data_IF_575865941614
#
_entry.id   IF_575865941614
#
_cell.length_a   1.000
_cell.length_b   1.000
_cell.length_c   1.000
_cell.angle_alpha   90.00
_cell.angle_beta   90.00
_cell.angle_gamma   90.00
#
_symmetry.space_group_name_H-M   'P 1'
#
loop_
_entity.id
_entity.type
_entity.pdbx_description
1 polymer ?
#
# COMPACT_ATOMS: atom_id res chain seq x y z
N UNK A 1 16.01 -16.31 -2.17
CA UNK A 1 14.79 -15.54 -3.07
C UNK A 1 13.70 -14.94 -2.00
N UNK A 2 12.87 -14.45 -2.23
CA UNK A 2 11.57 -14.03 -1.24
C UNK A 2 10.78 -14.61 -0.76
N UNK A 3 10.87 -14.59 0.62
CA UNK A 3 10.19 -15.66 1.49
C UNK A 3 8.15 -15.65 0.94
N UNK A 4 7.87 -15.04 0.42
CA UNK A 4 6.47 -14.66 0.29
C UNK A 4 5.72 -14.86 -1.42
N UNK A 5 7.49 -14.56 -2.27
CA UNK A 5 6.86 -15.50 -3.79
C UNK A 5 7.71 -16.20 -4.16
N UNK A 6 6.88 -17.04 -4.96
CA UNK A 6 8.18 -18.26 -5.92
C UNK A 6 9.00 -17.20 -7.29
N UNK A 7 9.59 -18.04 -8.22
CA UNK A 7 10.10 -17.31 -9.49
C UNK A 7 9.05 -17.35 -10.11
N UNK A 8 9.05 -16.36 -10.66
CA UNK A 8 8.25 -15.75 -11.69
C UNK A 8 7.28 -14.97 -11.02
N UNK A 9 7.15 -13.97 -9.59
CA UNK A 9 6.32 -13.70 -8.70
C UNK A 9 5.31 -13.86 -8.62
N UNK A 10 5.46 -15.52 -8.52
CA UNK A 10 3.65 -16.11 -8.19
C UNK A 10 3.99 -15.56 -6.27
N UNK A 11 2.70 -15.38 -5.48
CA UNK A 11 2.60 -15.27 -4.19
C UNK A 11 2.22 -16.71 -4.32
N UNK A 12 3.57 -17.12 -2.95
CA UNK A 12 3.58 -18.34 -2.21
C UNK A 12 1.95 -18.18 -0.98
N UNK A 13 0.89 -18.51 -1.46
CA UNK A 13 -0.66 -18.40 -1.10
C UNK A 13 -0.76 -19.66 -0.80
N UNK A 14 -0.71 -19.97 0.70
CA UNK A 14 -1.18 -21.07 1.19
C UNK A 14 -2.50 -21.84 1.01
N UNK A 15 -3.31 -20.56 1.30
CA UNK A 15 -4.88 -21.20 1.27
C UNK A 15 -5.65 -19.81 0.63
N UNK A 16 -5.55 -19.99 -0.58
CA UNK A 16 -6.27 -19.29 -2.01
C UNK A 16 -7.16 -19.99 -2.86
N UNK A 17 -7.66 -20.83 -2.67
CA UNK A 17 -8.39 -21.53 -2.74
C UNK A 17 -10.04 -21.07 -2.93
N UNK A 18 -10.16 -20.09 -1.71
CA UNK A 18 -11.12 -20.00 -1.73
C UNK A 18 -11.28 -17.97 -2.65
N UNK A 19 -11.94 -18.29 -3.42
CA UNK A 19 -12.41 -17.22 -3.82
C UNK A 19 -13.86 -16.25 -3.21
N UNK A 20 -13.03 -15.33 -2.56
CA UNK A 20 -13.77 -14.22 -1.91
C UNK A 20 -14.41 -13.15 -3.02
N UNK A 21 -15.96 -14.01 -3.42
CA UNK A 21 -16.50 -12.89 -4.15
C UNK A 21 -16.49 -11.33 -3.17
N UNK A 22 -16.58 -11.09 -2.23
CA UNK A 22 -16.33 -9.77 -1.48
C UNK A 22 -15.78 -8.38 -2.58
N UNK A 23 -16.29 -7.14 -2.23
CA UNK A 23 -16.04 -6.27 -2.10
C UNK A 23 -14.18 -5.98 -1.28
N UNK A 24 -13.19 -5.42 -1.84
CA UNK A 24 -12.19 -4.73 -1.09
C UNK A 24 -12.97 -3.94 0.27
N UNK A 25 -12.18 -4.34 1.50
CA UNK A 25 -13.05 -3.56 2.51
C UNK A 25 -12.89 -1.52 2.50
N UNK A 26 -12.01 -1.19 1.41
CA UNK A 26 -11.99 0.20 0.79
C UNK A 26 -13.57 0.56 0.05
N UNK A 27 -14.29 -0.34 0.03
CA UNK A 27 -15.41 -0.80 -0.84
C UNK A 27 -15.15 -0.13 -2.48
N UNK A 28 -13.68 -0.40 -2.91
CA UNK A 28 -13.14 0.45 -3.98
C UNK A 28 -13.68 -0.95 -5.05
N UNK A 29 -13.40 -2.54 -5.15
CA UNK A 29 -13.72 -3.41 -6.06
C UNK A 29 -13.75 -4.36 -5.95
N UNK A 30 -14.23 -4.75 -6.59
CA UNK A 30 -14.53 -6.73 -6.07
C UNK A 30 -12.94 -7.49 -6.19
N UNK A 31 -12.65 -8.38 -4.79
CA UNK A 31 -11.34 -9.05 -4.64
C UNK A 31 -10.75 -9.35 -6.11
N UNK A 32 -9.52 -9.08 -6.42
CA UNK A 32 -9.10 -10.24 -7.58
C UNK A 32 -9.17 -11.48 -6.98
N UNK A 33 -9.10 -12.44 -8.06
CA UNK A 33 -9.29 -14.00 -7.85
C UNK A 33 -7.81 -14.80 -7.20
N UNK A 34 -6.97 -13.56 -7.93
CA UNK A 34 -5.04 -14.00 -7.65
C UNK A 34 -5.05 -13.13 -6.21
N UNK A 35 -3.76 -13.47 -5.65
CA UNK A 35 -3.73 -12.46 -4.45
C UNK A 35 -3.02 -11.65 -4.80
N UNK A 36 -2.96 -9.94 -4.51
CA UNK A 36 -1.97 -9.22 -4.52
C UNK A 36 -1.18 -9.07 -3.85
N UNK A 37 0.25 -8.17 -4.35
CA UNK A 37 1.23 -8.13 -3.38
C UNK A 37 0.56 -8.04 -2.14
N UNK A 38 0.31 -7.24 -1.51
CA UNK A 38 0.00 -6.66 -0.18
C UNK A 38 -0.82 -7.64 0.52
N UNK A 39 -1.53 -8.71 0.11
CA UNK A 39 -1.95 -10.42 -0.07
C UNK A 39 -1.11 -11.06 1.44
N UNK A 40 0.21 -10.70 0.80
CA UNK A 40 1.24 -11.53 1.09
C UNK A 40 1.84 -11.47 2.75
N UNK A 41 0.95 -9.90 3.23
CA UNK A 41 1.88 -9.38 4.11
C UNK A 41 2.61 -8.48 3.73
N UNK A 42 2.89 -8.44 2.89
CA UNK A 42 3.89 -6.82 3.03
C UNK A 42 2.93 -5.39 3.00
N UNK A 43 3.65 -4.90 3.93
CA UNK A 43 3.15 -3.35 4.24
C UNK A 43 3.44 -2.28 3.27
N UNK A 44 2.76 -2.04 2.15
CA UNK A 44 2.94 -1.52 0.99
C UNK A 44 2.68 -0.17 1.24
N UNK A 45 3.19 1.32 0.72
CA UNK A 45 2.70 2.40 0.83
C UNK A 45 3.10 3.19 -0.72
N UNK A 46 2.53 3.99 -1.53
CA UNK A 46 2.60 4.63 -2.67
C UNK A 46 2.43 5.97 -2.01
N UNK A 47 4.20 6.28 -1.87
CA UNK A 47 3.91 7.54 -1.38
C UNK A 47 4.32 9.15 -2.35
N UNK A 48 4.49 8.83 -3.93
CA UNK A 48 4.17 9.33 -4.73
C UNK A 48 3.69 8.48 -5.81
N UNK A 49 2.59 9.60 -6.76
CA UNK A 49 2.04 9.01 -7.86
C UNK A 49 2.02 10.52 -8.76
N UNK A 50 2.86 10.39 -10.07
CA UNK A 50 2.85 11.03 -10.82
C UNK A 50 2.13 11.14 -12.06
N UNK A 51 1.34 11.74 -13.24
CA UNK A 51 0.34 11.38 -14.16
C UNK A 51 -0.09 12.82 -14.81
N UNK A 52 0.02 12.61 -16.03
CA UNK A 52 -0.74 13.86 -16.84
C UNK A 52 -2.27 13.65 -16.87
N UNK A 53 -3.08 14.96 -16.22
CA UNK A 53 -4.19 15.51 -16.04
C UNK A 53 -4.67 14.51 -17.66
N UNK A 54 -6.08 14.04 -17.56
CA UNK A 54 -6.53 13.60 -18.73
C UNK A 54 -7.11 14.25 -19.62
N UNK A 55 -7.60 15.85 -19.34
CA UNK A 55 -8.16 16.62 -19.60
C UNK A 55 -6.81 17.27 -20.50
N UNK A 56 -6.04 18.19 -19.35
CA UNK A 56 -5.86 19.11 -19.51
C UNK A 56 -3.94 18.64 -19.92
N UNK A 57 -3.54 17.76 -19.93
CA UNK A 57 -2.54 17.10 -20.29
C UNK A 57 -0.97 17.56 -18.96
N UNK A 58 -1.72 19.02 -18.11
CA UNK A 58 -0.55 19.00 -17.41
C UNK A 58 -0.05 17.91 -16.47
N UNK A 59 0.94 17.56 -15.83
CA UNK A 59 1.73 17.18 -15.19
C UNK A 59 1.31 17.09 -13.70
N UNK A 60 0.24 16.31 -13.41
CA UNK A 60 0.10 16.10 -11.66
C UNK A 60 1.26 15.35 -10.90
N UNK A 61 1.39 16.02 -9.43
CA UNK A 61 2.33 15.31 -8.59
C UNK A 61 1.44 15.13 -7.21
N UNK A 62 1.29 13.75 -7.00
CA UNK A 62 0.38 13.34 -5.61
C UNK A 62 0.73 13.01 -4.64
N UNK A 63 1.49 13.43 -3.40
CA UNK A 63 2.19 12.91 -2.44
C UNK A 63 1.22 12.87 -1.15
N UNK A 64 1.50 11.16 -0.68
CA UNK A 64 0.47 10.84 0.26
C UNK A 64 1.43 10.44 1.17
N UNK A 65 1.29 11.16 2.91
CA UNK A 65 2.07 10.92 4.04
C UNK A 65 1.87 9.56 4.49
N UNK A 66 2.89 9.04 5.30
CA UNK A 66 3.45 8.10 5.48
C UNK A 66 2.18 7.34 6.35
N UNK A 67 1.86 5.96 6.46
CA UNK A 67 0.85 5.56 6.93
C UNK A 67 1.67 5.44 8.53
N UNK A 68 1.07 5.57 9.25
CA UNK A 68 2.00 5.38 11.06
C UNK A 68 2.06 3.64 11.15
N UNK A 69 1.53 2.63 10.06
CA UNK A 69 1.69 1.39 10.59
C UNK A 69 2.96 0.83 9.91
N UNK A 70 4.07 2.13 8.81
CA UNK A 70 4.96 1.85 8.09
C UNK A 70 6.07 2.88 8.61
N UNK A 71 6.06 3.73 10.02
CA UNK A 71 7.21 4.39 10.52
C UNK A 71 7.57 3.47 11.38
N UNK A 72 8.85 3.68 11.49
CA UNK A 72 9.86 3.39 12.49
C UNK A 72 9.73 3.48 13.58
N UNK A 73 9.85 3.20 15.00
CA UNK A 73 9.75 3.93 16.21
C UNK A 73 10.77 4.48 16.20
N UNK A 74 11.75 4.77 15.79
CA UNK A 74 12.36 6.52 15.71
C UNK A 74 11.59 7.66 14.81
N UNK A 75 10.88 7.72 13.69
CA UNK A 75 10.15 8.56 12.85
C UNK A 75 8.74 8.50 13.81
N UNK A 76 8.19 7.98 14.70
CA UNK A 76 7.20 7.49 15.32
C UNK A 76 7.61 8.89 16.59
N UNK A 77 8.59 8.56 16.99
CA UNK A 77 9.54 9.76 18.06
C UNK A 77 9.63 10.85 17.81
N UNK A 78 9.97 11.33 16.37
CA UNK A 78 10.48 12.52 16.10
C UNK A 78 9.38 13.48 15.40
N UNK A 79 7.90 12.66 15.07
CA UNK A 79 7.10 13.76 14.79
C UNK A 79 5.93 13.99 16.43
N UNK A 80 6.30 13.30 17.35
CA UNK A 80 5.46 13.11 18.52
C UNK A 80 6.27 14.81 19.53
N UNK A 81 7.55 14.67 18.61
CA UNK A 81 8.36 16.25 19.37
C UNK A 81 7.62 17.46 18.44
N UNK A 82 7.49 17.15 16.99
CA UNK A 82 7.10 18.41 16.22
C UNK A 82 6.08 18.93 16.76
N UNK A 83 5.09 17.86 17.32
CA UNK A 83 3.85 18.43 17.79
C UNK A 83 3.61 18.91 18.90
N UNK A 84 4.68 18.78 19.84
CA UNK A 84 4.53 19.39 20.84
C UNK A 84 5.22 20.69 21.24
N UNK A 85 6.15 21.21 20.06
CA UNK A 85 7.10 22.49 19.78
C UNK A 85 6.04 24.03 18.87
N UNK A 86 4.95 23.25 18.37
CA UNK A 86 4.25 23.85 17.73
C UNK A 86 2.66 24.79 18.87
N UNK A 87 2.93 24.43 20.01
CA UNK A 87 2.03 25.18 21.54
C UNK A 87 2.68 26.16 21.75
#
# INVERSE_FOLDING_TARGET
>A
GDPLYDVGGQPKCLDCDFLDESFAEDGGYPRPAKPVPGDCGYYLHAHNLSLSHPITNEIIEIVAPLPSILQTNEEAKGIAIEQQTNA
#
